data_IF_370090867395
#
_entry.id   IF_370090867395
#
_cell.length_a   1.000
_cell.length_b   1.000
_cell.length_c   1.000
_cell.angle_alpha   90.00
_cell.angle_beta   90.00
_cell.angle_gamma   90.00
#
_symmetry.space_group_name_H-M   'P 1'
#
loop_
_entity.id
_entity.type
_entity.pdbx_description
1 polymer ?
#
# COMPACT_ATOMS: atom_id res chain seq x y z
N UNK A 1 12.48 -29.33 -19.08
CA UNK A 1 13.02 -28.30 -18.56
C UNK A 1 13.49 -28.16 -16.80
N UNK A 2 14.50 -27.51 -16.76
CA UNK A 2 14.53 -27.56 -15.11
C UNK A 2 13.63 -25.91 -14.87
N UNK A 3 13.80 -26.05 -13.47
CA UNK A 3 13.71 -24.45 -12.69
C UNK A 3 14.56 -23.54 -13.31
N UNK A 4 15.68 -23.43 -13.48
CA UNK A 4 16.27 -22.49 -13.99
C UNK A 4 16.15 -21.69 -14.96
N UNK A 5 15.80 -22.91 -16.13
CA UNK A 5 15.13 -22.68 -17.69
C UNK A 5 14.15 -21.92 -17.85
N UNK A 6 12.93 -22.86 -17.10
CA UNK A 6 11.38 -22.20 -16.93
C UNK A 6 11.46 -20.58 -16.63
N UNK A 7 12.66 -20.10 -15.38
CA UNK A 7 12.18 -18.63 -15.20
C UNK A 7 12.83 -17.76 -15.90
N UNK A 8 13.91 -18.59 -16.57
CA UNK A 8 14.97 -17.69 -17.33
C UNK A 8 13.87 -17.54 -18.77
N UNK A 9 13.50 -18.35 -19.01
CA UNK A 9 12.73 -18.12 -20.31
C UNK A 9 11.34 -17.20 -19.76
N UNK A 10 10.72 -17.39 -18.54
CA UNK A 10 9.68 -16.56 -18.31
C UNK A 10 10.21 -14.70 -18.16
N UNK A 11 10.98 -14.85 -17.58
CA UNK A 11 11.96 -13.38 -17.34
C UNK A 11 12.48 -13.09 -18.76
N UNK A 12 12.37 -13.69 -19.45
CA UNK A 12 12.92 -13.31 -20.88
C UNK A 12 11.73 -12.50 -21.99
N UNK A 13 10.75 -13.76 -21.82
CA UNK A 13 9.79 -13.47 -22.47
C UNK A 13 8.69 -12.14 -21.66
N UNK A 14 8.95 -11.89 -21.06
CA UNK A 14 7.90 -10.88 -20.16
C UNK A 14 8.57 -9.46 -20.23
N UNK A 15 10.40 -9.44 -20.05
CA UNK A 15 11.21 -8.21 -19.85
C UNK A 15 10.99 -7.58 -21.15
N UNK A 16 10.69 -8.46 -22.79
CA UNK A 16 10.38 -7.04 -23.36
C UNK A 16 9.59 -6.43 -23.60
N UNK A 17 8.24 -6.39 -22.76
CA UNK A 17 6.68 -5.99 -23.12
C UNK A 17 6.22 -5.21 -21.83
N UNK A 18 7.23 -5.85 -20.83
CA UNK A 18 6.46 -5.28 -19.49
C UNK A 18 7.57 -4.65 -18.36
N UNK A 19 7.16 -3.94 -17.49
CA UNK A 19 7.92 -3.33 -16.82
C UNK A 19 8.95 -3.96 -15.58
N UNK A 20 10.17 -3.54 -15.43
CA UNK A 20 11.29 -4.52 -14.80
C UNK A 20 10.45 -4.78 -13.05
N UNK A 21 10.30 -4.14 -12.59
CA UNK A 21 9.49 -4.12 -11.48
C UNK A 21 8.27 -5.58 -11.34
N UNK A 22 7.73 -5.61 -12.44
CA UNK A 22 6.49 -6.40 -12.46
C UNK A 22 7.17 -7.56 -13.17
N UNK A 23 8.39 -7.56 -13.45
CA UNK A 23 8.96 -8.91 -14.37
C UNK A 23 9.11 -9.41 -13.22
N UNK A 24 10.43 -8.84 -12.30
CA UNK A 24 10.79 -9.31 -10.51
C UNK A 24 10.04 -10.14 -9.92
N UNK A 25 9.09 -9.63 -9.76
CA UNK A 25 7.74 -10.11 -8.90
C UNK A 25 7.32 -11.26 -9.60
N UNK A 26 7.07 -11.50 -10.72
CA UNK A 26 6.11 -12.48 -11.21
C UNK A 26 7.34 -13.56 -11.49
N UNK A 27 8.70 -13.50 -11.85
CA UNK A 27 9.64 -14.58 -11.92
C UNK A 27 9.57 -14.94 -10.19
N UNK A 28 9.34 -13.91 -9.42
CA UNK A 28 9.87 -14.98 -7.67
C UNK A 28 8.76 -15.35 -7.24
N UNK A 29 7.44 -14.82 -7.56
CA UNK A 29 6.06 -15.71 -7.39
C UNK A 29 6.35 -17.22 -8.11
N UNK A 30 6.86 -17.26 -8.96
CA UNK A 30 6.96 -18.53 -9.94
C UNK A 30 7.76 -19.71 -8.88
N UNK A 31 8.98 -18.80 -8.60
CA UNK A 31 10.09 -19.38 -8.07
C UNK A 31 9.99 -19.88 -6.62
N UNK A 32 9.23 -19.18 -5.77
CA UNK A 32 8.72 -19.45 -4.97
C UNK A 32 7.59 -20.30 -4.61
N UNK A 33 6.75 -20.65 -5.78
CA UNK A 33 6.02 -21.56 -6.04
C UNK A 33 6.65 -23.02 -6.41
N UNK A 34 7.31 -23.12 -7.33
CA UNK A 34 8.39 -24.30 -7.43
C UNK A 34 9.41 -24.61 -6.38
N UNK A 35 9.67 -23.84 -5.52
CA UNK A 35 10.18 -24.00 -4.73
C UNK A 35 9.94 -24.79 -3.81
N UNK A 36 8.49 -23.96 -3.18
CA UNK A 36 7.73 -24.73 -2.17
C UNK A 36 7.44 -26.18 -2.61
N UNK A 37 7.06 -26.48 -4.02
CA UNK A 37 6.13 -27.72 -3.91
C UNK A 37 7.45 -28.69 -4.14
N UNK A 38 8.75 -28.27 -4.16
CA UNK A 38 9.82 -29.33 -4.03
C UNK A 38 9.75 -29.92 -2.95
N UNK A 39 10.20 -28.65 -2.10
CA UNK A 39 10.11 -28.72 -0.42
C UNK A 39 8.85 -29.29 -0.20
N UNK A 40 7.97 -29.13 -0.38
CA UNK A 40 6.62 -30.35 0.20
C UNK A 40 7.05 -31.62 -0.07
N UNK A 41 8.30 -32.05 -1.05
CA UNK A 41 8.19 -33.78 -1.72
C UNK A 41 7.62 -34.27 -2.92
N UNK A 42 7.46 -32.74 -3.65
CA UNK A 42 6.98 -33.61 -5.06
C UNK A 42 8.56 -32.89 -6.15
N UNK A 43 8.26 -33.99 -6.75
CA UNK A 43 9.21 -33.68 -7.98
C UNK A 43 9.03 -32.76 -8.44
N UNK A 44 10.22 -31.75 -8.70
CA UNK A 44 10.30 -30.63 -9.59
C UNK A 44 9.89 -30.99 -11.35
N UNK A 45 10.21 -31.95 -11.71
CA UNK A 45 9.65 -32.40 -13.07
C UNK A 45 8.22 -32.24 -13.57
N UNK A 46 7.74 -32.85 -12.19
CA UNK A 46 6.31 -33.01 -12.30
C UNK A 46 5.57 -31.61 -12.08
N UNK A 47 5.99 -30.85 -10.98
CA UNK A 47 5.74 -29.94 -11.07
C UNK A 47 5.67 -28.47 -11.80
N UNK A 48 6.65 -28.78 -12.67
CA UNK A 48 6.90 -27.67 -13.63
C UNK A 48 5.71 -28.47 -15.36
N UNK A 49 5.76 -29.90 -15.31
CA UNK A 49 4.73 -30.33 -15.98
C UNK A 49 3.53 -29.76 -16.15
N UNK A 50 3.33 -29.43 -14.64
CA UNK A 50 1.64 -29.27 -14.12
C UNK A 50 1.59 -27.61 -14.53
N UNK A 51 2.53 -26.81 -14.44
CA UNK A 51 2.57 -25.62 -14.82
C UNK A 51 2.61 -25.06 -16.11
N UNK A 52 3.42 -26.31 -17.00
CA UNK A 52 3.32 -26.18 -18.78
C UNK A 52 3.95 -25.06 -19.11
N UNK A 53 4.13 -24.39 -20.29
CA UNK A 53 5.10 -23.69 -21.01
C UNK A 53 5.13 -22.45 -20.32
N UNK A 54 6.32 -22.01 -19.92
CA UNK A 54 6.67 -20.19 -19.32
C UNK A 54 6.28 -19.57 -20.49
N UNK A 55 6.29 -19.60 -21.49
CA UNK A 55 5.55 -18.83 -22.88
C UNK A 55 4.68 -18.39 -22.97
N UNK A 56 3.71 -19.88 -22.65
CA UNK A 56 2.25 -19.47 -22.64
C UNK A 56 1.93 -18.26 -21.30
N UNK A 57 2.31 -19.00 -20.29
CA UNK A 57 2.05 -18.39 -18.86
C UNK A 57 2.44 -16.66 -19.28
N UNK A 58 4.08 -16.56 -19.67
CA UNK A 58 4.00 -15.00 -19.97
C UNK A 58 2.95 -14.32 -21.21
N UNK A 59 2.52 -15.01 -22.10
CA UNK A 59 1.78 -14.57 -22.95
C UNK A 59 0.58 -14.54 -21.89
N UNK A 60 -0.09 -14.63 -21.07
CA UNK A 60 -1.94 -14.90 -20.35
C UNK A 60 -0.92 -13.44 -19.54
N UNK A 61 0.17 -13.43 -19.08
CA UNK A 61 0.19 -12.25 -17.94
C UNK A 61 0.30 -11.38 -19.12
N UNK A 62 0.76 -11.12 -20.19
CA UNK A 62 1.18 -9.86 -21.09
C UNK A 62 -0.27 -9.47 -21.32
N UNK A 63 -1.34 -10.24 -21.86
CA UNK A 63 -2.30 -10.42 -22.29
C UNK A 63 -3.73 -9.94 -21.78
N UNK A 64 -3.11 -10.12 -19.87
CA UNK A 64 -3.93 -9.58 -18.65
C UNK A 64 -3.56 -8.39 -18.16
N UNK A 65 -2.33 -7.48 -18.61
CA UNK A 65 -1.34 -6.60 -18.34
C UNK A 65 -2.58 -5.52 -18.86
N UNK A 66 -3.47 -5.11 -17.76
CA UNK A 66 -3.74 -4.30 -18.10
C UNK A 66 -2.58 -2.77 -17.62
N UNK A 67 -2.82 -1.99 -18.73
CA UNK A 67 -1.78 -0.38 -18.41
C UNK A 67 -2.27 0.58 -17.36
N UNK A 68 -2.26 0.09 -16.44
CA UNK A 68 -2.83 0.56 -15.01
C UNK A 68 -1.70 1.24 -14.49
N UNK A 69 -1.81 1.97 -15.33
CA UNK A 69 -0.47 3.65 -14.86
C UNK A 69 0.32 3.38 -13.60
N UNK A 70 1.28 2.71 -13.05
CA UNK A 70 2.24 2.26 -12.27
C UNK A 70 1.50 1.95 -10.61
N UNK A 71 0.32 0.74 -11.22
CA UNK A 71 0.16 0.19 -10.05
C UNK A 71 1.54 -0.54 -9.28
N UNK A 72 1.41 -0.48 -7.60
CA UNK A 72 2.22 -0.61 -6.69
C UNK A 72 2.76 -1.82 -6.48
N UNK A 73 3.79 -2.18 -7.29
CA UNK A 73 4.48 -3.68 -7.03
C UNK A 73 5.55 -3.67 -6.22
N UNK A 74 5.73 -3.11 -5.21
CA UNK A 74 6.23 -2.87 -4.18
C UNK A 74 6.05 -3.14 -2.43
N UNK A 75 4.44 -4.07 -2.93
CA UNK A 75 3.54 -4.75 -2.02
C UNK A 75 4.48 -6.37 -1.95
N UNK A 76 5.17 -6.86 -2.68
CA UNK A 76 5.49 -8.29 -2.37
C UNK A 76 6.89 -8.60 -1.78
N UNK A 77 7.48 -7.52 -1.70
CA UNK A 77 9.10 -7.95 -0.95
C UNK A 77 9.08 -8.32 0.64
N UNK A 78 7.86 -8.13 1.03
CA UNK A 78 8.12 -8.54 2.52
C UNK A 78 7.30 -9.93 2.51
N UNK A 79 8.55 -10.78 2.21
CA UNK A 79 8.71 -12.57 2.64
C UNK A 79 9.56 -13.17 1.87
N UNK A 80 11.00 -12.40 2.06
CA UNK A 80 11.88 -13.37 1.77
C UNK A 80 13.45 -13.26 2.51
N UNK A 81 12.47 -13.66 3.85
CA UNK A 81 13.15 -14.07 5.26
C UNK A 81 14.58 -14.79 5.06
N UNK A 82 15.83 -14.34 4.88
CA UNK A 82 17.11 -14.86 4.74
C UNK A 82 18.20 -14.09 4.31
N UNK A 83 18.62 -13.37 5.41
CA UNK A 83 19.84 -13.34 5.79
C UNK A 83 20.31 -13.26 7.10
N UNK A 84 21.33 -13.83 7.47
CA UNK A 84 22.09 -13.82 8.98
C UNK A 84 22.31 -12.16 9.35
N UNK A 85 22.51 -11.77 10.94
CA UNK A 85 23.44 -11.20 11.71
C UNK A 85 23.64 -10.08 11.15
N UNK A 86 22.71 -8.68 11.55
CA UNK A 86 23.21 -7.75 11.96
C UNK A 86 22.22 -7.05 12.59
N UNK A 87 22.60 -6.61 14.13
CA UNK A 87 22.26 -6.36 15.41
C UNK A 87 22.48 -4.39 14.50
N UNK A 88 20.93 -3.59 14.93
CA UNK A 88 21.04 -2.66 15.44
C UNK A 88 19.17 -2.80 15.30
N UNK A 89 18.70 -2.49 16.65
CA UNK A 89 17.82 -1.87 17.06
C UNK A 89 16.39 -1.98 16.67
N UNK A 90 15.20 -2.36 17.31
CA UNK A 90 13.91 -1.95 17.63
C UNK A 90 12.83 -1.29 16.15
N UNK A 91 12.40 -2.45 16.19
CA UNK A 91 11.41 -2.44 15.10
C UNK A 91 9.48 -2.33 15.66
N UNK A 92 9.50 -0.81 15.59
CA UNK A 92 7.94 0.01 15.71
C UNK A 92 7.29 -0.60 14.95
N UNK A 93 6.19 -1.53 15.84
CA UNK A 93 4.80 -1.78 14.37
C UNK A 93 4.30 -0.82 13.75
N UNK A 94 4.81 -0.72 12.49
CA UNK A 94 3.87 0.13 11.11
C UNK A 94 2.24 -0.31 10.83
N UNK A 95 1.42 -0.07 11.30
CA UNK A 95 0.28 -0.53 10.84
C UNK A 95 0.26 -0.24 9.26
N UNK A 96 0.01 -0.91 8.27
CA UNK A 96 -0.07 -0.21 6.98
C UNK A 96 -1.06 -0.21 6.88
N UNK A 97 -1.31 1.07 6.87
CA UNK A 97 -2.63 1.18 6.47
C UNK A 97 -2.92 1.16 4.76
N UNK A 98 -3.29 0.34 4.30
CA UNK A 98 -3.34 0.36 2.37
C UNK A 98 -3.81 1.34 2.14
N UNK A 99 -3.40 2.20 1.56
CA UNK A 99 -4.11 3.68 0.65
C UNK A 99 -4.68 3.36 -0.36
N UNK A 100 -5.44 2.48 -0.68
CA UNK A 100 -6.20 2.44 -2.13
C UNK A 100 -6.16 3.72 -2.85
N UNK A 101 -6.13 3.84 -3.86
CA UNK A 101 -5.33 5.03 -5.30
C UNK A 101 -6.62 5.82 -5.05
N UNK A 102 -7.99 5.40 -5.40
CA UNK A 102 -8.68 5.91 -5.37
C UNK A 102 -9.21 7.34 -3.95
N UNK A 103 -9.11 6.55 -3.43
CA UNK A 103 -9.20 7.15 -1.45
C UNK A 103 -8.73 8.59 -1.67
N UNK A 104 -7.09 8.54 -2.29
CA UNK A 104 -6.36 10.14 -2.18
C UNK A 104 -7.48 10.97 -2.85
N UNK A 105 -8.18 10.85 -3.93
CA UNK A 105 -8.88 11.93 -4.19
C UNK A 105 -9.98 11.87 -3.74
N UNK A 106 -10.79 11.33 -2.50
CA UNK A 106 -11.86 11.57 -1.77
C UNK A 106 -11.17 12.08 -0.45
N UNK A 107 -9.78 12.03 -0.30
CA UNK A 107 -9.64 12.74 0.84
C UNK A 107 -8.90 13.70 0.47
N UNK A 108 -8.52 14.13 -0.44
CA UNK A 108 -8.45 15.50 -0.45
C UNK A 108 -10.14 16.71 -0.88
N UNK A 109 -10.85 15.92 -1.24
CA UNK A 109 -12.39 16.31 -0.80
C UNK A 109 -12.97 16.61 0.55
N UNK A 110 -12.86 15.25 1.46
CA UNK A 110 -12.66 15.36 2.13
C UNK A 110 -11.91 16.56 3.59
N UNK A 111 -10.61 16.33 3.33
CA UNK A 111 -9.67 17.59 3.45
C UNK A 111 -10.53 18.49 3.50
N UNK A 112 -10.60 19.12 1.76
CA UNK A 112 -11.36 20.50 1.45
C UNK A 112 -12.76 20.92 2.57
N UNK A 113 -13.23 19.99 2.81
CA UNK A 113 -14.79 19.92 3.56
C UNK A 113 -14.82 20.40 5.32
N UNK A 114 -13.39 19.34 5.78
CA UNK A 114 -13.21 19.45 6.69
C UNK A 114 -12.86 21.17 7.15
N UNK A 115 -11.91 21.32 6.71
CA UNK A 115 -11.40 22.94 6.51
C UNK A 115 -12.13 23.50 6.31
N UNK A 116 -13.53 24.16 5.42
CA UNK A 116 -14.75 24.74 5.53
C UNK A 116 -15.03 25.11 6.73
N UNK A 117 -15.58 23.47 7.26
CA UNK A 117 -16.71 23.71 8.71
C UNK A 117 -15.90 24.11 9.53
N UNK A 118 -14.24 23.40 9.73
CA UNK A 118 -13.53 24.19 10.93
C UNK A 118 -13.91 25.79 10.67
N UNK A 119 -13.43 26.27 9.55
CA UNK A 119 -13.63 28.27 9.33
C UNK A 119 -15.21 28.47 9.90
N UNK A 120 -16.11 27.96 9.08
CA UNK A 120 -17.41 28.03 10.15
C UNK A 120 -17.72 27.76 11.29
N UNK A 121 -17.42 26.79 11.71
CA UNK A 121 -17.09 26.38 13.21
C UNK A 121 -16.26 27.39 14.36
N UNK A 122 -15.66 28.25 13.89
CA UNK A 122 -14.61 29.13 14.45
C UNK A 122 -15.52 30.32 14.76
N UNK A 123 -16.55 30.84 13.67
CA UNK A 123 -17.06 31.53 13.49
C UNK A 123 -18.48 31.38 14.25
N UNK A 124 -18.94 30.12 14.21
CA UNK A 124 -19.84 30.21 15.21
C UNK A 124 -20.04 29.65 16.60
N UNK A 125 -18.57 29.17 17.16
CA UNK A 125 -18.06 28.86 18.43
C UNK A 125 -17.85 29.91 19.01
N UNK A 126 -17.31 31.21 18.39
CA UNK A 126 -17.02 31.79 18.83
C UNK A 126 -18.29 33.12 19.81
N UNK A 127 -19.26 32.85 18.82
CA UNK A 127 -20.71 33.80 19.53
C UNK A 127 -20.75 33.32 20.87
N UNK A 128 -20.73 32.29 21.33
CA UNK A 128 -21.73 31.79 22.60
C UNK A 128 -20.35 32.24 23.30
N UNK A 129 -18.93 31.53 23.48
CA UNK A 129 -17.62 32.12 23.76
C UNK A 129 -17.63 33.44 24.22
N UNK A 130 -18.38 34.65 23.39
CA UNK A 130 -18.19 35.82 23.76
C UNK A 130 -19.28 36.23 24.36
N UNK A 131 -20.49 35.68 24.12
CA UNK A 131 -21.60 35.85 25.31
C UNK A 131 -21.25 35.57 26.52
N UNK A 132 -20.32 34.09 26.89
CA UNK A 132 -20.51 33.68 28.39
C UNK A 132 -19.72 35.00 28.78
N UNK A 133 -18.44 35.62 27.99
CA UNK A 133 -17.35 36.49 28.54
C UNK A 133 -18.19 37.58 28.72
N UNK A 134 -18.92 37.93 27.74
CA UNK A 134 -20.18 39.14 28.22
C UNK A 134 -20.73 39.06 29.34
N UNK A 135 -21.46 38.05 29.84
CA UNK A 135 -21.82 37.58 31.01
C UNK A 135 -21.36 38.19 31.89
N UNK A 136 -20.25 37.37 32.42
CA UNK A 136 -18.85 37.52 32.87
C UNK A 136 -18.77 39.08 33.23
N UNK A 137 -18.13 39.66 32.30
CA UNK A 137 -17.86 41.25 32.19
C UNK A 137 -18.87 41.67 32.78
N UNK A 138 -20.22 41.45 32.17
CA UNK A 138 -21.38 42.43 32.97
C UNK A 138 -21.90 42.29 34.26
N UNK A 139 -21.34 41.13 35.14
CA UNK A 139 -21.12 40.58 36.46
C UNK A 139 -20.47 41.46 36.88
N UNK A 140 -19.23 41.48 36.56
CA UNK A 140 -17.74 42.82 37.20
C UNK A 140 -18.26 43.89 37.21
N UNK A 141 -18.85 43.96 35.98
CA UNK A 141 -18.98 45.95 35.68
C UNK A 141 -20.20 46.18 36.90
N UNK A 142 -21.53 45.23 36.70
CA UNK A 142 -22.26 45.61 38.32
C UNK A 142 -21.89 45.29 39.32
N UNK A 143 -20.76 44.82 39.76
CA UNK A 143 -19.95 45.00 41.08
C UNK A 143 -18.97 45.98 41.33
N UNK A 144 -18.33 46.49 40.27
CA UNK A 144 -17.54 47.34 40.40
C UNK A 144 -18.33 48.56 40.18
N UNK A 145 -19.11 49.28 39.69
CA UNK A 145 -20.37 50.19 39.68
C UNK A 145 -20.98 50.35 41.08
N UNK A 146 -20.78 49.50 41.91
CA UNK A 146 -21.72 49.28 42.85
C UNK A 146 -20.50 49.74 44.12
N UNK A 147 -19.02 49.67 43.81
CA UNK A 147 -18.52 49.82 45.34
C UNK A 147 -17.67 51.59 44.84
#
# INVERSE_FOLDING_TARGET
MNRTEFLDTLRSQLSGQMHEGKVAAHVRYYEDYIQSQVRSGRDEQQVLAELGDPRLIARTLLDTDVDDGQADYAEYSTYSDETEDTQSSGGKHAHVWRFDTWYSKLLGVVGLLIIVFLLFHILVAVIPFFAVLAVILFILSLIKNRN
#
